data_IF_775360122600
#
_entry.id   IF_775360122600
#
_cell.length_a   1.000
_cell.length_b   1.000
_cell.length_c   1.000
_cell.angle_alpha   90.00
_cell.angle_beta   90.00
_cell.angle_gamma   90.00
#
_symmetry.space_group_name_H-M   'P 1'
#
loop_
_entity.id
_entity.type
_entity.pdbx_description
1 polymer ?
#
# COMPACT_ATOMS: atom_id res chain seq x y z
N UNK A 1 -9.47 -9.04 -4.51
CA UNK A 1 -9.11 -7.88 -6.20
C UNK A 1 -8.51 -6.88 -6.04
N UNK A 2 -8.95 -6.33 -5.25
CA UNK A 2 -8.42 -4.65 -5.47
C UNK A 2 -6.96 -4.04 -5.16
N UNK A 3 -6.00 -5.12 -4.53
CA UNK A 3 -4.65 -5.34 -4.12
C UNK A 3 -4.32 -5.27 -5.56
N UNK A 4 -4.45 -6.26 -6.66
CA UNK A 4 -3.99 -6.96 -7.74
C UNK A 4 -3.78 -5.43 -8.83
N UNK A 5 -4.75 -4.29 -8.31
CA UNK A 5 -4.56 -3.05 -9.17
C UNK A 5 -3.25 -2.08 -8.77
N UNK A 6 -3.69 -2.03 -7.31
CA UNK A 6 -2.07 -1.43 -6.89
C UNK A 6 -1.31 -1.75 -6.62
N UNK A 7 -0.86 -3.53 -6.47
CA UNK A 7 0.46 -4.28 -6.87
C UNK A 7 0.96 -3.59 -8.41
N UNK A 8 0.02 -4.25 -9.15
CA UNK A 8 0.33 -3.60 -10.89
C UNK A 8 0.85 -2.26 -10.54
N UNK A 9 0.31 -1.02 -10.32
CA UNK A 9 0.98 0.04 -9.99
C UNK A 9 2.54 0.28 -9.40
N UNK A 10 2.35 -0.66 -8.34
CA UNK A 10 3.73 -0.38 -7.38
C UNK A 10 5.05 -1.30 -8.70
N UNK A 11 4.35 -2.28 -9.57
CA UNK A 11 5.14 -2.96 -10.52
C UNK A 11 5.67 -2.14 -11.83
N UNK A 12 4.53 -1.52 -12.23
CA UNK A 12 5.10 -0.38 -13.43
C UNK A 12 6.22 0.93 -12.64
N UNK A 13 6.23 1.29 -11.26
CA UNK A 13 6.91 1.95 -10.63
C UNK A 13 8.29 1.62 -10.92
N UNK A 14 8.35 0.27 -9.89
CA UNK A 14 10.00 -0.43 -10.00
C UNK A 14 10.47 -0.61 -11.76
N UNK A 15 9.68 -0.45 -12.28
CA UNK A 15 10.68 -0.83 -14.08
C UNK A 15 11.38 0.69 -14.14
N UNK A 16 10.66 1.66 -13.75
CA UNK A 16 11.60 3.24 -13.85
C UNK A 16 12.68 3.25 -13.28
N UNK A 17 12.48 2.83 -11.97
CA UNK A 17 14.01 2.65 -10.94
C UNK A 17 15.03 1.68 -11.87
N UNK A 18 14.82 0.67 -12.33
CA UNK A 18 15.64 -0.68 -13.13
C UNK A 18 16.01 0.24 -14.29
N UNK A 19 15.38 1.26 -14.91
CA UNK A 19 15.99 1.55 -16.09
C UNK A 19 16.85 2.67 -15.76
N UNK A 20 16.29 3.33 -14.97
CA UNK A 20 17.10 4.74 -14.19
C UNK A 20 18.63 4.05 -13.52
N UNK A 21 18.52 3.06 -13.11
CA UNK A 21 19.95 1.87 -12.80
C UNK A 21 20.86 1.91 -13.59
N UNK A 22 20.42 1.30 -14.50
CA UNK A 22 20.91 0.77 -15.76
C UNK A 22 21.59 1.94 -16.46
N UNK A 23 20.75 3.13 -16.50
CA UNK A 23 21.37 4.34 -17.51
C UNK A 23 22.33 4.16 -16.76
N UNK A 24 22.41 4.62 -15.56
CA UNK A 24 23.98 5.57 -14.74
C UNK A 24 24.82 3.97 -14.83
N UNK A 25 24.67 2.68 -14.61
CA UNK A 25 25.43 1.54 -15.04
C UNK A 25 26.17 2.10 -16.52
N UNK A 26 25.61 2.00 -17.47
CA UNK A 26 25.94 2.37 -19.41
C UNK A 26 26.55 3.15 -18.85
N UNK A 27 26.40 4.53 -18.30
CA UNK A 27 27.25 5.72 -18.50
C UNK A 27 28.69 5.60 -17.60
N UNK A 28 28.78 4.40 -16.68
CA UNK A 28 30.00 4.06 -15.94
C UNK A 28 30.01 5.46 -14.57
N UNK A 29 28.37 6.09 -14.22
CA UNK A 29 28.43 6.84 -13.42
C UNK A 29 28.84 6.48 -12.18
N UNK A 30 29.70 7.40 -11.17
CA UNK A 30 30.35 6.68 -9.40
C UNK A 30 29.19 6.52 -8.72
N UNK A 31 27.90 7.00 -9.12
CA UNK A 31 26.52 6.99 -8.05
C UNK A 31 26.11 5.48 -8.46
N UNK A 32 26.21 4.92 -9.48
CA UNK A 32 25.48 3.43 -10.19
C UNK A 32 26.21 2.28 -9.03
N UNK A 33 26.73 2.54 -8.44
CA UNK A 33 26.98 1.22 -7.44
C UNK A 33 26.12 1.16 -6.07
N UNK A 34 25.89 2.71 -5.42
CA UNK A 34 25.02 2.83 -4.41
C UNK A 34 24.07 2.86 -4.91
N UNK A 35 23.10 3.39 -6.13
CA UNK A 35 21.99 2.90 -6.71
C UNK A 35 21.97 1.51 -6.81
N UNK A 36 22.51 0.95 -7.15
CA UNK A 36 22.23 -0.73 -7.86
C UNK A 36 22.49 -1.49 -6.10
N UNK A 37 23.10 -0.56 -5.13
CA UNK A 37 23.11 -1.29 -3.43
C UNK A 37 21.12 -1.14 -2.94
N UNK A 38 20.97 0.02 -2.89
CA UNK A 38 19.65 0.60 -2.14
C UNK A 38 18.59 -0.25 -3.28
N UNK A 39 18.64 -0.41 -4.44
CA UNK A 39 17.24 -0.97 -5.52
C UNK A 39 17.37 -2.50 -4.67
N UNK A 40 18.69 -3.26 -4.84
CA UNK A 40 18.33 -4.66 -4.16
C UNK A 40 17.95 -4.93 -2.66
N UNK A 41 17.55 -3.95 -2.13
CA UNK A 41 17.28 -3.68 -0.80
C UNK A 41 15.71 -4.10 -0.89
N UNK A 42 15.34 -3.01 -1.87
CA UNK A 42 13.88 -3.04 -2.00
C UNK A 42 13.62 -4.44 -2.96
N UNK A 43 14.26 -5.32 -3.80
CA UNK A 43 14.11 -6.53 -4.41
C UNK A 43 13.89 -7.47 -4.12
N UNK A 44 15.00 -7.64 -3.34
CA UNK A 44 15.41 -8.92 -1.98
C UNK A 44 14.80 -8.86 -1.28
N UNK A 45 13.49 -8.39 -1.08
CA UNK A 45 12.39 -8.68 -0.03
C UNK A 45 12.13 -10.20 0.35
N UNK A 46 11.90 -11.27 0.80
CA UNK A 46 11.58 -13.13 1.73
C UNK A 46 10.83 -12.51 1.88
N UNK A 47 9.39 -13.17 1.75
CA UNK A 47 8.26 -12.74 2.53
C UNK A 47 8.39 -13.38 4.02
N UNK A 48 7.58 -12.30 5.21
CA UNK A 48 7.69 -12.58 6.19
C UNK A 48 7.64 -14.07 6.55
N UNK A 49 8.33 -14.68 7.51
CA UNK A 49 8.11 -15.98 8.14
C UNK A 49 6.55 -15.96 8.49
N UNK A 50 6.15 -16.86 8.32
CA UNK A 50 4.35 -17.15 9.00
C UNK A 50 4.29 -18.01 10.17
N UNK A 51 5.25 -18.76 10.44
CA UNK A 51 5.01 -20.60 11.34
C UNK A 51 4.25 -20.07 12.80
N UNK A 52 4.69 -18.83 12.90
CA UNK A 52 3.51 -18.24 14.65
C UNK A 52 2.83 -17.99 14.01
N UNK A 53 2.41 -17.68 13.48
CA UNK A 53 0.67 -16.80 13.21
C UNK A 53 -0.72 -17.80 12.49
N UNK A 54 -1.87 -17.39 12.90
CA UNK A 54 -2.52 -17.69 12.60
C UNK A 54 -3.23 -17.22 11.38
N UNK A 55 -4.18 -18.11 10.48
CA UNK A 55 -4.78 -17.61 9.31
C UNK A 55 -6.23 -17.27 9.92
N UNK A 56 -6.81 -16.35 9.52
CA UNK A 56 -7.73 -15.53 10.25
C UNK A 56 -8.72 -15.12 8.59
N UNK A 57 -9.55 -15.90 8.75
CA UNK A 57 -10.68 -15.31 7.52
C UNK A 57 -10.86 -13.71 7.36
N UNK A 58 -10.73 -13.32 5.88
CA UNK A 58 -10.73 -11.60 5.71
C UNK A 58 -11.89 -11.07 6.27
N UNK A 59 -13.24 -11.82 6.41
CA UNK A 59 -13.96 -11.60 6.92
C UNK A 59 -14.80 -11.18 8.54
N UNK A 60 -13.46 -11.82 9.12
CA UNK A 60 -13.70 -12.17 10.53
C UNK A 60 -13.53 -11.05 11.62
N UNK A 61 -14.54 -10.72 12.52
CA UNK A 61 -14.00 -9.80 13.50
C UNK A 61 -12.82 -10.73 14.39
N UNK A 62 -11.63 -9.78 14.72
CA UNK A 62 -10.52 -10.75 15.18
C UNK A 62 -10.90 -9.60 17.02
N UNK A 63 -10.48 -10.61 18.12
CA UNK A 63 -10.85 -10.25 19.20
C UNK A 63 -9.42 -10.14 19.90
N UNK A 64 -8.36 -9.47 20.13
CA UNK A 64 -7.12 -9.16 20.70
C UNK A 64 -7.67 -9.76 22.12
N UNK A 65 -6.14 -10.16 23.07
CA UNK A 65 -6.24 -10.64 23.93
C UNK A 65 -6.40 -9.14 25.19
N UNK A 66 -5.91 -8.07 24.55
CA UNK A 66 -6.11 -6.57 25.75
C UNK A 66 -7.89 -6.33 25.39
N UNK A 67 -8.58 -6.76 24.44
CA UNK A 67 -9.88 -6.20 24.31
C UNK A 67 -9.75 -5.60 23.07
N UNK A 68 -9.07 -5.36 21.96
CA UNK A 68 -9.06 -4.26 20.93
C UNK A 68 -10.02 -5.28 20.10
N UNK A 69 -10.83 -5.04 19.14
CA UNK A 69 -11.38 -5.47 18.05
C UNK A 69 -11.10 -4.79 16.50
N UNK A 70 -11.19 -5.62 15.77
CA UNK A 70 -10.50 -5.40 14.58
C UNK A 70 -11.22 -6.32 13.50
N UNK A 71 -11.92 -5.68 12.51
CA UNK A 71 -12.30 -6.24 11.06
C UNK A 71 -11.87 -5.61 9.99
N UNK A 72 -12.05 -6.53 9.20
CA UNK A 72 -11.64 -5.96 7.83
C UNK A 72 -12.59 -6.32 6.11
N UNK A 73 -12.40 -5.91 5.82
CA UNK A 73 -13.24 -6.35 4.22
C UNK A 73 -12.39 -6.76 3.37
N UNK A 74 -13.23 -7.05 2.53
CA UNK A 74 -12.29 -7.79 1.16
C UNK A 74 -11.03 -7.46 0.47
N UNK A 75 -11.38 -5.39 0.20
CA UNK A 75 -10.40 -5.12 -0.11
C UNK A 75 -8.93 -5.01 1.08
N UNK A 76 -9.12 -5.36 1.88
CA UNK A 76 -8.07 -4.85 3.30
C UNK A 76 -8.57 -3.51 4.11
N UNK A 77 -9.64 -2.68 3.58
CA UNK A 77 -9.97 -1.68 4.97
C UNK A 77 -10.13 -2.53 6.42
N UNK A 78 -10.05 -1.69 7.15
CA UNK A 78 -10.46 -1.78 8.74
C UNK A 78 -11.79 -1.32 8.55
N UNK A 79 -12.58 -2.20 8.60
CA UNK A 79 -14.35 -1.86 8.96
C UNK A 79 -14.63 -1.97 10.37
N UNK A 80 -13.85 -1.96 11.20
CA UNK A 80 -14.03 -2.52 12.57
C UNK A 80 -12.85 -1.86 13.50
N UNK A 81 -12.27 -1.16 13.93
CA UNK A 81 -11.34 -0.70 15.10
C UNK A 81 -11.84 -0.48 16.31
N UNK A 82 -12.09 -1.12 17.45
CA UNK A 82 -12.38 -0.73 18.87
C UNK A 82 -11.68 -1.18 19.91
N UNK A 83 -11.13 -0.06 20.53
CA UNK A 83 -10.73 0.06 21.95
C UNK A 83 -11.33 0.61 22.83
N UNK A 84 -11.13 0.48 24.24
CA UNK A 84 -11.25 0.49 25.39
C UNK A 84 -13.16 1.33 25.12
N UNK A 85 -13.44 0.85 23.95
CA UNK A 85 -15.35 1.85 23.99
C UNK A 85 -15.00 2.50 22.76
N UNK A 86 -14.12 2.92 22.45
CA UNK A 86 -13.87 4.02 21.45
C UNK A 86 -14.29 3.22 20.20
N UNK A 87 -14.83 3.71 18.91
CA UNK A 87 -14.84 3.02 17.54
C UNK A 87 -13.89 4.17 16.98
N UNK A 88 -13.08 3.83 16.33
CA UNK A 88 -11.76 4.42 15.66
C UNK A 88 -12.43 4.10 14.46
N UNK A 89 -12.96 3.22 13.36
CA UNK A 89 -13.43 2.61 12.64
C UNK A 89 -14.78 1.95 12.18
N UNK A 90 -15.24 2.09 11.56
CA UNK A 90 -16.35 1.28 11.35
C UNK A 90 -17.00 1.07 9.63
N UNK A 91 -17.97 0.28 9.40
CA UNK A 91 -18.10 -0.11 7.76
C UNK A 91 -18.91 1.04 6.97
N UNK A 92 -19.01 2.17 8.02
CA UNK A 92 -19.36 3.64 7.34
C UNK A 92 -18.36 4.73 7.28
N UNK A 93 -17.30 4.48 8.04
CA UNK A 93 -16.13 5.36 7.94
C UNK A 93 -15.03 4.63 8.39
N UNK A 94 -14.41 3.62 6.93
CA UNK A 94 -12.94 2.80 6.73
C UNK A 94 -12.26 3.17 7.41
N UNK A 95 -10.62 2.66 8.19
CA UNK A 95 -9.58 2.94 8.00
C UNK A 95 -8.49 2.04 6.74
N UNK A 96 -8.07 3.19 6.18
CA UNK A 96 -7.09 2.61 5.53
C UNK A 96 -8.17 2.02 3.91
N UNK A 97 -9.24 2.47 3.72
CA UNK A 97 -9.68 1.96 2.38
C UNK A 97 -8.94 2.39 1.39
N UNK A 98 -8.13 2.03 0.39
CA UNK A 98 -7.97 2.40 -0.65
C UNK A 98 -8.58 2.18 -1.92
N UNK A 99 -8.95 3.05 -2.12
CA UNK A 99 -9.62 3.12 -3.55
C UNK A 99 -8.85 3.66 -4.49
N UNK A 100 -9.42 2.83 -5.77
CA UNK A 100 -8.55 3.04 -6.29
C UNK A 100 -9.61 3.76 -7.93
N UNK A 101 -9.48 5.34 -8.33
CA UNK A 101 -10.41 6.06 -8.13
C UNK A 101 -9.51 6.53 -10.01
N UNK A 102 -10.30 6.08 -10.61
CA UNK A 102 -9.70 7.06 -12.48
C UNK A 102 -10.74 8.20 -12.45
N UNK A 103 -9.82 9.30 -12.21
CA UNK A 103 -10.55 9.92 -12.79
C UNK A 103 -10.36 10.67 -14.09
N UNK A 104 -12.09 10.60 -14.94
CA UNK A 104 -11.91 11.34 -15.87
C UNK A 104 -11.89 12.87 -16.37
N UNK A 105 -11.95 13.33 -17.34
CA UNK A 105 -11.33 15.02 -17.77
C UNK A 105 -12.85 15.68 -16.55
N UNK A 106 -13.54 15.14 -16.61
CA UNK A 106 -14.52 16.01 -15.66
C UNK A 106 -14.36 15.82 -13.79
N UNK A 107 -13.43 15.27 -13.30
CA UNK A 107 -12.89 14.66 -11.99
C UNK A 107 -11.74 15.25 -11.82
N UNK A 108 -11.24 15.05 -13.06
CA UNK A 108 -9.88 15.62 -12.81
C UNK A 108 -9.55 17.13 -12.72
N UNK A 109 -9.77 17.85 -13.40
CA UNK A 109 -9.67 19.24 -13.58
C UNK A 109 -10.49 20.10 -11.97
N UNK A 110 -11.50 19.23 -11.48
CA UNK A 110 -11.78 20.26 -10.00
C UNK A 110 -10.31 19.71 -9.14
N UNK A 111 -10.41 18.51 -9.02
CA UNK A 111 -9.34 18.49 -8.32
C UNK A 111 -7.77 18.94 -8.56
N UNK A 112 -7.29 18.86 -9.65
CA UNK A 112 -5.89 19.48 -10.07
C UNK A 112 -6.19 21.18 -9.31
N UNK A 113 -7.49 21.77 -9.53
CA UNK A 113 -7.61 23.10 -9.62
C UNK A 113 -7.66 23.45 -7.85
N UNK A 114 -8.48 22.52 -7.21
CA UNK A 114 -7.91 22.50 -5.60
C UNK A 114 -6.61 21.96 -5.13
N UNK A 115 -5.91 21.49 -5.54
CA UNK A 115 -4.88 21.28 -5.12
C UNK A 115 -4.07 22.03 -5.28
N UNK A 116 -3.64 22.65 -6.68
CA UNK A 116 -2.68 23.57 -7.06
C UNK A 116 -3.13 25.09 -6.35
N UNK A 117 -4.19 25.20 -6.21
CA UNK A 117 -4.41 26.42 -5.19
C UNK A 117 -4.31 26.41 -3.66
N UNK A 118 -4.50 25.64 -2.97
CA UNK A 118 -3.62 25.26 -1.81
C UNK A 118 -2.36 25.09 -1.76
#
# INVERSE_FOLDING_TARGET
QSYLPAAASWAEQRIFNELAARALEEASHPLAPEVRKELSLVEQVSPPALDDYQAVPSTSLVQLTNGVKLGFSSDGAITTLEDRGVSWASASSPLAGFVYQTFNDTEWKPFTYSYLND
#
